data_IF_050237314177
#
_entry.id   IF_050237314177
#
_cell.length_a   1.000
_cell.length_b   1.000
_cell.length_c   1.000
_cell.angle_alpha   90.00
_cell.angle_beta   90.00
_cell.angle_gamma   90.00
#
_symmetry.space_group_name_H-M   'P 1'
#
loop_
_entity.id
_entity.type
_entity.pdbx_description
1 polymer ?
#
# COMPACT_ATOMS: atom_id res chain seq x y z
N UNK A 1 9.61 -11.13 5.30
CA UNK A 1 9.84 -11.26 6.56
C UNK A 1 11.40 -10.72 6.92
N UNK A 2 12.16 -12.31 7.04
CA UNK A 2 13.65 -11.77 7.26
C UNK A 2 14.28 -10.36 6.52
N UNK A 3 14.27 -10.76 5.36
CA UNK A 3 15.04 -9.33 4.23
C UNK A 3 14.15 -8.31 4.21
N UNK A 4 12.61 -8.63 4.54
CA UNK A 4 11.72 -7.10 5.27
C UNK A 4 12.21 -6.41 6.40
N UNK A 5 12.61 -7.39 7.57
CA UNK A 5 13.35 -6.48 8.50
C UNK A 5 14.59 -6.41 8.56
N UNK A 6 15.72 -6.88 7.92
CA UNK A 6 16.82 -5.83 7.83
C UNK A 6 16.88 -5.04 6.88
N UNK A 7 15.60 -4.99 5.01
CA UNK A 7 15.58 -4.00 4.44
C UNK A 7 14.88 -2.71 5.25
N UNK A 8 13.84 -2.77 6.07
CA UNK A 8 13.40 -1.88 6.92
C UNK A 8 11.99 -1.45 5.88
N UNK A 9 11.79 -2.54 4.42
CA UNK A 9 10.87 -1.68 3.44
C UNK A 9 9.52 -3.11 3.33
N UNK A 10 8.35 -2.88 3.42
CA UNK A 10 7.17 -3.70 3.20
C UNK A 10 7.51 -4.53 1.32
N UNK A 11 7.72 -5.61 1.64
CA UNK A 11 8.52 -5.83 0.23
C UNK A 11 7.06 -6.65 -0.35
N UNK A 12 6.22 -7.37 0.34
CA UNK A 12 4.89 -8.33 -0.15
C UNK A 12 3.47 -7.63 -0.01
N UNK A 13 2.88 -7.33 -0.44
CA UNK A 13 1.34 -7.38 -0.17
C UNK A 13 0.49 -8.24 0.75
N UNK A 14 0.23 -7.45 1.69
CA UNK A 14 -0.06 -8.16 2.86
C UNK A 14 -1.87 -7.68 3.17
N UNK A 15 -3.16 -9.01 3.20
CA UNK A 15 -4.36 -8.34 3.63
C UNK A 15 -4.89 -8.54 4.54
N UNK A 16 -5.54 -7.84 5.38
CA UNK A 16 -5.59 -7.76 6.57
C UNK A 16 -7.38 -7.35 6.79
N UNK A 17 -8.36 -8.30 7.30
CA UNK A 17 -9.39 -8.34 7.29
C UNK A 17 -9.98 -8.15 8.57
N UNK A 18 -10.92 -6.85 9.07
CA UNK A 18 -11.31 -7.24 10.10
C UNK A 18 -12.96 -6.45 10.35
N UNK A 19 -14.11 -6.51 11.42
CA UNK A 19 -14.66 -6.01 11.48
C UNK A 19 -15.21 -4.55 12.14
N UNK A 20 -15.91 -3.40 10.94
CA UNK A 20 -16.17 -1.96 12.26
C UNK A 20 -17.70 -2.13 11.99
N UNK A 21 -18.23 -2.38 13.12
CA UNK A 21 -19.67 -2.71 13.34
C UNK A 21 -20.07 -4.20 12.69
N UNK A 22 -21.00 -3.77 11.65
CA UNK A 22 -21.63 -4.89 10.57
C UNK A 22 -20.37 -4.50 9.08
N UNK A 23 -20.04 -3.87 9.22
CA UNK A 23 -18.53 -3.59 7.88
C UNK A 23 -17.79 -4.50 7.85
N UNK A 24 -17.97 -5.45 7.02
CA UNK A 24 -16.03 -6.14 6.63
C UNK A 24 -15.58 -5.28 5.89
N UNK A 25 -14.30 -4.67 6.79
CA UNK A 25 -12.93 -4.08 5.95
C UNK A 25 -12.03 -5.23 5.94
N UNK A 26 -11.43 -5.34 4.18
CA UNK A 26 -10.83 -5.47 3.39
C UNK A 26 -8.95 -4.70 3.56
N UNK A 27 -8.49 -4.21 4.06
CA UNK A 27 -7.18 -3.59 3.60
C UNK A 27 -6.01 -4.81 3.54
N UNK A 28 -5.52 -3.91 1.99
CA UNK A 28 -4.96 -4.27 1.21
C UNK A 28 -3.25 -3.25 1.68
N UNK A 29 -2.72 -3.75 2.35
CA UNK A 29 -1.27 -3.24 2.34
C UNK A 29 -0.13 -3.48 1.07
N UNK A 30 0.06 -2.35 0.44
CA UNK A 30 1.11 -1.91 -0.70
C UNK A 30 2.27 -1.86 -0.45
N UNK A 31 3.35 -2.74 -1.04
CA UNK A 31 4.77 -2.16 -1.31
C UNK A 31 4.61 -0.33 -2.09
N UNK A 32 5.56 0.34 -0.77
CA UNK A 32 5.66 1.50 -1.21
C UNK A 32 6.77 1.98 -1.88
N UNK A 33 7.62 0.81 -1.90
CA UNK A 33 9.32 1.12 -2.89
C UNK A 33 9.44 0.75 -4.49
N UNK A 34 10.10 1.70 -5.06
CA UNK A 34 9.82 2.02 -6.34
C UNK A 34 9.96 0.83 -7.31
N UNK A 35 10.50 -0.14 -6.51
CA UNK A 35 11.21 -1.77 -7.33
C UNK A 35 9.42 -2.48 -6.74
N UNK A 36 8.40 -1.97 -6.63
CA UNK A 36 7.52 -2.86 -6.43
C UNK A 36 6.04 -1.97 -7.11
N UNK A 37 6.10 -0.71 -7.79
CA UNK A 37 5.02 -0.26 -8.51
C UNK A 37 4.48 -0.97 -9.37
N UNK A 38 5.35 -2.24 -9.85
CA UNK A 38 4.57 -3.17 -10.81
C UNK A 38 3.39 -3.76 -10.35
N UNK A 39 3.43 -3.99 -8.83
CA UNK A 39 2.96 -4.99 -7.91
C UNK A 39 1.39 -4.06 -7.52
N UNK A 40 1.27 -2.89 -8.20
CA UNK A 40 0.71 -1.71 -7.45
C UNK A 40 -0.74 -2.02 -8.31
N UNK A 41 -0.53 -1.86 -9.60
CA UNK A 41 -1.84 -1.75 -10.75
C UNK A 41 -2.45 -3.33 -10.41
N UNK A 42 -2.53 -4.50 -10.13
CA UNK A 42 -3.38 -5.65 -9.50
C UNK A 42 -4.57 -5.21 -8.97
N UNK A 43 -3.76 -4.76 -7.96
CA UNK A 43 -4.17 -4.66 -6.24
C UNK A 43 -5.30 -3.09 -6.55
N UNK A 44 -4.67 -2.83 -7.12
CA UNK A 44 -6.10 -1.38 -7.62
C UNK A 44 -7.10 -1.86 -8.37
N UNK A 45 -6.92 -2.98 -9.05
CA UNK A 45 -8.44 -3.53 -9.95
C UNK A 45 -9.24 -3.71 -9.11
N UNK A 46 -9.05 -4.48 -7.84
CA UNK A 46 -9.99 -4.93 -6.66
C UNK A 46 -10.45 -4.11 -5.87
N UNK A 47 -9.81 -2.90 -5.69
CA UNK A 47 -10.26 -1.75 -4.30
C UNK A 47 -11.30 -1.01 -4.93
N UNK A 48 -12.31 -0.72 -4.01
CA UNK A 48 -13.56 0.34 -3.93
C UNK A 48 -13.02 1.42 -3.66
N UNK A 49 -12.01 1.75 -2.97
CA UNK A 49 -11.24 2.92 -2.75
C UNK A 49 -9.74 2.71 -2.10
N UNK A 50 -8.78 4.26 -2.04
CA UNK A 50 -7.45 4.09 -1.67
C UNK A 50 -7.06 5.45 -0.23
N UNK A 51 -6.41 4.94 0.60
CA UNK A 51 -6.01 5.45 1.63
C UNK A 51 -4.47 6.41 0.96
N UNK A 52 -4.44 7.38 0.55
CA UNK A 52 -2.88 7.88 0.33
C UNK A 52 -2.31 8.50 1.39
N UNK A 53 -1.45 7.79 2.62
CA UNK A 53 -0.72 8.60 2.93
C UNK A 53 1.05 9.38 2.68
N UNK A 54 0.81 10.94 3.03
CA UNK A 54 1.74 11.67 2.57
C UNK A 54 2.68 12.24 3.59
N UNK A 55 3.99 11.97 3.39
CA UNK A 55 5.18 12.34 4.19
C UNK A 55 4.60 14.15 4.66
N UNK A 56 4.40 14.61 5.98
CA UNK A 56 4.89 15.48 6.20
C UNK A 56 6.29 16.40 5.59
N UNK A 57 7.30 15.84 5.83
CA UNK A 57 8.46 16.52 5.95
C UNK A 57 8.78 16.16 4.25
N UNK A 58 8.88 15.02 3.69
CA UNK A 58 8.91 15.13 1.95
C UNK A 58 7.97 15.33 1.00
N UNK A 59 6.78 15.42 1.62
CA UNK A 59 5.56 15.73 0.42
C UNK A 59 5.46 15.34 -0.50
N UNK A 60 4.54 15.77 -1.74
CA UNK A 60 4.09 14.67 -2.48
C UNK A 60 5.14 14.30 -3.56
N UNK A 61 5.38 13.09 -3.72
CA UNK A 61 6.43 12.20 -4.35
C UNK A 61 6.27 11.76 -5.26
N UNK A 62 7.54 11.42 -6.66
CA UNK A 62 7.15 11.40 -7.54
C UNK A 62 5.99 10.27 -7.97
N UNK A 63 5.93 8.94 -7.12
CA UNK A 63 5.22 7.87 -7.05
C UNK A 63 4.52 8.33 -7.11
N UNK A 64 3.57 8.92 -6.02
CA UNK A 64 2.39 9.60 -6.16
C UNK A 64 1.78 9.98 -6.78
N UNK A 65 2.51 10.57 -8.17
CA UNK A 65 2.14 11.07 -9.41
C UNK A 65 1.83 10.51 -10.49
N UNK A 66 2.13 8.98 -10.01
CA UNK A 66 1.43 7.42 -11.28
C UNK A 66 0.37 7.36 -10.87
N UNK A 67 0.20 7.87 -9.45
CA UNK A 67 -0.93 7.38 -8.96
C UNK A 67 -2.30 7.94 -9.53
N UNK A 68 -2.24 9.15 -9.45
CA UNK A 68 -3.48 10.27 -10.20
C UNK A 68 -3.70 9.82 -11.62
#
# INVERSE_FOLDING_TARGET
MELERQSGITIKASVVSFCINELIVNVIDTPGHTDFIAQLEPSFRVLDSAILVISALEGVQAQIKILM
#
